data_IF_027656976446
#
_entry.id   IF_027656976446
#
_cell.length_a   1.000
_cell.length_b   1.000
_cell.length_c   1.000
_cell.angle_alpha   90.00
_cell.angle_beta   90.00
_cell.angle_gamma   90.00
#
_symmetry.space_group_name_H-M   'P 1'
#
loop_
_entity.id
_entity.type
_entity.pdbx_description
1 polymer ?
#
# COMPACT_ATOMS: atom_id res chain seq x y z
N UNK A 1 -4.03 23.03 18.09
CA UNK A 1 -2.89 22.41 18.69
C UNK A 1 -3.57 20.91 19.65
N UNK A 2 -4.82 21.13 20.32
CA UNK A 2 -4.89 20.15 20.60
C UNK A 2 -5.64 18.96 19.97
N UNK A 3 -5.79 18.53 18.88
CA UNK A 3 -6.94 18.01 18.26
C UNK A 3 -5.95 16.35 17.69
N UNK A 4 -4.52 16.59 18.26
CA UNK A 4 -3.57 15.33 17.68
C UNK A 4 -3.35 14.82 19.05
N UNK A 5 -3.59 15.22 19.66
CA UNK A 5 -3.14 14.31 20.90
C UNK A 5 -4.82 13.35 21.28
N UNK A 6 -5.70 14.30 21.25
CA UNK A 6 -6.98 13.19 21.02
C UNK A 6 -6.88 12.17 20.19
N UNK A 7 -6.48 12.20 18.64
CA UNK A 7 -6.46 11.17 17.84
C UNK A 7 -5.54 10.49 17.93
N UNK A 8 -4.40 10.50 18.38
CA UNK A 8 -3.26 9.30 18.85
C UNK A 8 -3.83 8.89 19.99
N UNK A 9 -4.51 9.26 21.05
CA UNK A 9 -4.98 8.42 21.96
C UNK A 9 -6.39 7.64 21.86
N UNK A 10 -6.73 7.91 21.06
CA UNK A 10 -7.92 6.98 20.17
C UNK A 10 -7.19 6.17 19.64
N UNK A 11 -6.13 6.52 18.91
CA UNK A 11 -5.56 5.54 17.99
C UNK A 11 -4.89 4.45 18.66
N UNK A 12 -4.14 4.70 19.85
CA UNK A 12 -3.54 3.71 21.11
C UNK A 12 -5.19 3.31 21.80
N UNK A 13 -6.02 4.03 22.09
CA UNK A 13 -7.04 3.24 22.97
C UNK A 13 -7.86 1.71 21.95
N UNK A 14 -8.03 2.38 20.29
CA UNK A 14 -8.65 1.29 19.66
C UNK A 14 -7.54 0.13 19.61
N UNK A 15 -6.52 0.37 19.62
CA UNK A 15 -5.33 -1.14 19.25
C UNK A 15 -5.57 -1.86 20.18
N UNK A 16 -6.31 -1.62 21.72
CA UNK A 16 -6.77 -3.23 21.96
C UNK A 16 -8.69 -3.27 21.77
N UNK A 17 -8.86 -2.77 20.78
CA UNK A 17 -10.03 -3.28 20.46
C UNK A 17 -9.87 -3.81 18.89
N UNK A 18 -10.07 -4.86 18.65
CA UNK A 18 -9.76 -5.54 16.96
C UNK A 18 -11.08 -5.17 16.22
N UNK A 19 -10.89 -4.25 15.85
CA UNK A 19 -12.00 -3.93 14.71
C UNK A 19 -11.95 -5.04 13.46
N UNK A 20 -13.29 -4.95 12.81
CA UNK A 20 -13.24 -5.55 11.72
C UNK A 20 -12.30 -5.52 10.45
N UNK A 21 -11.63 -4.23 10.58
CA UNK A 21 -11.20 -3.08 9.37
C UNK A 21 -9.66 -2.65 10.00
N UNK A 22 -8.80 -3.55 10.54
CA UNK A 22 -8.04 -2.57 11.09
C UNK A 22 -7.13 -1.43 10.43
N UNK A 23 -7.16 -1.79 9.08
CA UNK A 23 -6.52 -0.81 8.04
C UNK A 23 -7.04 0.95 8.21
N UNK A 24 -8.42 0.61 7.86
CA UNK A 24 -9.39 1.77 8.09
C UNK A 24 -9.01 2.52 9.07
N UNK A 25 -9.18 1.25 10.03
CA UNK A 25 -9.31 1.97 11.81
C UNK A 25 -7.89 3.02 11.70
N UNK A 26 -6.76 2.36 11.48
CA UNK A 26 -4.93 3.14 11.49
C UNK A 26 -5.60 4.60 10.78
N UNK A 27 -5.87 4.60 9.07
CA UNK A 27 -5.91 5.19 8.75
C UNK A 27 -7.01 6.82 9.17
N UNK A 28 -7.90 6.17 9.45
CA UNK A 28 -8.95 6.88 10.11
C UNK A 28 -8.34 7.83 11.17
N UNK A 29 -7.76 7.27 12.23
CA UNK A 29 -7.07 7.78 13.44
C UNK A 29 -6.20 8.64 13.55
N UNK A 30 -4.93 8.67 12.34
CA UNK A 30 -3.97 9.60 12.30
C UNK A 30 -3.71 10.68 11.54
N UNK A 31 -4.98 10.76 10.32
CA UNK A 31 -5.09 11.52 9.37
C UNK A 31 -3.98 10.75 7.98
N UNK A 32 -3.88 11.56 7.26
CA UNK A 32 -3.05 11.53 5.85
C UNK A 32 -1.86 11.86 6.00
N UNK A 33 -1.64 13.33 7.15
CA UNK A 33 -0.38 14.24 7.24
C UNK A 33 0.46 13.37 8.27
N UNK A 34 -0.47 12.36 9.21
CA UNK A 34 0.86 11.71 10.65
C UNK A 34 1.45 10.48 9.81
N UNK A 35 1.27 9.93 8.98
CA UNK A 35 2.12 8.85 7.99
C UNK A 35 3.15 9.26 7.16
N UNK A 36 3.74 10.44 7.31
CA UNK A 36 4.80 11.04 6.93
C UNK A 36 4.28 10.66 5.24
N UNK A 37 3.39 11.14 4.85
CA UNK A 37 3.06 11.22 3.69
C UNK A 37 4.02 11.46 2.73
N UNK A 38 5.09 11.51 1.05
CA UNK A 38 5.70 12.14 1.20
C UNK A 38 5.30 13.34 0.13
N UNK A 39 4.37 13.16 -0.27
CA UNK A 39 3.88 14.40 -0.80
C UNK A 39 2.17 14.10 -0.26
N UNK A 40 1.35 15.46 -0.43
CA UNK A 40 -0.14 15.50 -0.30
C UNK A 40 -0.94 14.25 -0.71
N UNK A 41 -1.70 13.33 -0.56
CA UNK A 41 -2.76 12.73 -1.10
C UNK A 41 -2.03 11.40 -1.64
N UNK A 42 -0.49 11.00 -1.00
CA UNK A 42 0.14 10.06 -1.77
C UNK A 42 0.31 9.17 -0.20
N UNK A 43 0.01 8.02 -0.64
CA UNK A 43 0.24 7.00 1.00
C UNK A 43 1.63 5.60 0.21
N UNK A 44 2.08 5.25 -1.08
CA UNK A 44 2.95 4.66 -1.20
C UNK A 44 4.57 4.84 -0.73
N UNK A 45 5.37 4.34 -0.83
CA UNK A 45 6.53 4.51 -0.32
C UNK A 45 7.68 5.27 -1.20
N UNK A 46 7.43 4.91 -2.86
CA UNK A 46 7.66 5.46 -3.98
C UNK A 46 8.70 4.26 -4.90
N UNK A 47 9.19 4.47 -5.92
CA UNK A 47 10.09 3.69 -6.66
C UNK A 47 10.73 5.09 -7.03
N UNK A 48 12.32 4.60 -6.33
CA UNK A 48 13.66 5.73 -6.35
C UNK A 48 14.71 5.42 -7.08
N UNK A 49 14.84 6.75 -8.23
CA UNK A 49 16.26 6.58 -9.16
C UNK A 49 17.46 6.82 -8.14
N UNK A 50 17.18 7.52 -7.14
CA UNK A 50 18.69 8.16 -6.49
C UNK A 50 18.48 7.73 -4.66
N UNK A 51 19.35 7.94 -3.88
CA UNK A 51 19.62 7.76 -2.50
C UNK A 51 18.20 7.80 -1.72
N UNK A 52 17.45 8.76 -1.88
CA UNK A 52 16.01 9.35 -1.17
C UNK A 52 15.99 10.54 -0.92
N UNK A 53 16.68 11.38 -1.73
CA UNK A 53 16.65 13.01 -1.74
C UNK A 53 15.67 13.88 -1.83
N UNK A 54 15.46 14.79 -1.19
CA UNK A 54 14.07 15.75 -1.20
C UNK A 54 13.56 16.18 -2.57
N UNK A 55 14.49 16.45 -3.48
CA UNK A 55 13.99 16.74 -4.55
C UNK A 55 13.44 15.63 -5.39
N UNK A 56 13.69 14.30 -5.29
CA UNK A 56 12.75 13.03 -5.85
C UNK A 56 10.95 12.47 -5.06
N UNK A 57 11.34 13.58 -3.73
CA UNK A 57 10.27 12.65 -2.74
C UNK A 57 9.05 12.84 -3.43
N UNK A 58 8.78 14.31 -4.44
CA UNK A 58 7.39 14.67 -5.49
C UNK A 58 7.25 13.55 -5.79
N UNK A 59 8.04 13.20 -6.60
CA UNK A 59 8.28 11.88 -8.11
C UNK A 59 8.31 10.31 -7.91
N UNK A 60 8.98 10.22 -6.33
CA UNK A 60 9.02 8.88 -6.67
C UNK A 60 7.57 8.10 -6.16
N UNK A 61 7.19 8.65 -5.44
CA UNK A 61 5.88 7.85 -5.81
C UNK A 61 4.66 7.92 -6.76
N UNK A 62 4.45 8.78 -7.68
CA UNK A 62 4.58 8.64 -9.34
C UNK A 62 4.84 7.76 -9.91
N UNK A 63 6.42 7.11 -9.78
CA UNK A 63 7.20 6.48 -10.59
C UNK A 63 6.59 5.07 -9.77
N UNK A 64 6.42 4.86 -8.75
CA UNK A 64 5.60 3.29 -8.29
C UNK A 64 4.45 3.08 -9.34
N UNK A 65 3.44 4.05 -9.20
CA UNK A 65 2.43 3.99 -10.29
C UNK A 65 2.70 3.66 -11.61
N UNK A 66 3.86 4.30 -12.09
CA UNK A 66 4.65 4.15 -13.14
C UNK A 66 4.80 2.43 -14.21
N UNK A 67 5.83 2.00 -12.47
CA UNK A 67 6.70 0.89 -12.78
C UNK A 67 4.98 -0.22 -12.69
N UNK A 68 3.80 0.13 -11.78
CA UNK A 68 2.50 -0.93 -11.80
C UNK A 68 2.05 -0.96 -12.78
N UNK A 69 1.54 -0.12 -13.25
CA UNK A 69 1.30 0.48 -14.79
C UNK A 69 2.04 -0.32 -16.33
N UNK A 70 2.74 -0.21 -16.13
CA UNK A 70 4.08 -0.76 -17.19
C UNK A 70 3.43 -2.38 -17.45
N UNK A 71 2.93 -3.15 -16.33
CA UNK A 71 2.49 -4.24 -16.64
C UNK A 71 1.12 -4.65 -17.27
N UNK A 72 0.47 -3.12 -17.43
CA UNK A 72 -0.92 -3.72 -17.67
C UNK A 72 -1.12 -2.51 -18.84
N UNK A 73 -1.67 -3.40 -19.88
CA UNK A 73 -2.24 -2.47 -21.29
C UNK A 73 -3.17 -1.42 -21.37
N UNK A 74 -2.93 -0.36 -22.27
CA UNK A 74 -3.48 0.70 -21.96
C UNK A 74 -5.03 0.45 -22.69
N UNK A 75 -5.79 1.00 -22.53
CA UNK A 75 -7.49 0.98 -22.60
C UNK A 75 -8.18 0.03 -21.53
N UNK A 76 -9.12 -0.06 -21.86
CA UNK A 76 -10.56 -1.00 -21.41
C UNK A 76 -11.11 -0.72 -19.99
N UNK A 77 -11.40 -1.24 -19.14
CA UNK A 77 -12.22 -0.96 -17.68
C UNK A 77 -10.70 -1.58 -16.49
N UNK A 78 -10.16 -0.37 -16.00
CA UNK A 78 -8.90 -0.91 -14.84
C UNK A 78 -9.87 -0.68 -13.35
N UNK A 79 -9.50 -1.07 -12.59
CA UNK A 79 -10.09 -1.29 -10.95
C UNK A 79 -9.02 -1.24 -10.85
N UNK A 80 -8.78 -0.36 -9.52
CA UNK A 80 -7.88 0.10 -8.61
C UNK A 80 -8.61 -0.29 -7.24
N UNK A 81 -7.92 -1.03 -6.34
CA UNK A 81 -8.19 -1.69 -5.37
C UNK A 81 -7.32 -1.34 -3.83
N UNK A 82 -7.94 -0.15 -3.06
CA UNK A 82 -7.05 0.28 -1.87
C UNK A 82 -6.25 1.53 -2.46
N UNK A 83 -6.81 2.23 -3.19
CA UNK A 83 -6.65 3.14 -3.88
C UNK A 83 -6.06 4.57 -3.67
N UNK A 84 -6.15 4.41 -2.12
CA UNK A 84 -5.84 5.88 -0.91
C UNK A 84 -6.69 6.63 -1.11
N UNK A 85 -5.94 8.23 -1.42
CA UNK A 85 -6.21 9.13 -1.40
C UNK A 85 -6.70 9.48 -2.55
N UNK A 86 -6.33 8.41 -3.86
CA UNK A 86 -6.75 9.17 -5.21
C UNK A 86 -5.51 9.48 -6.14
N UNK A 87 -4.52 9.95 -5.38
CA UNK A 87 -3.54 10.47 -6.19
C UNK A 87 -2.50 9.55 -7.16
N UNK A 88 -3.05 8.49 -7.15
CA UNK A 88 -2.56 7.07 -7.90
C UNK A 88 -3.82 7.16 -9.08
N UNK A 89 -4.64 7.07 -8.81
CA UNK A 89 -5.64 7.23 -10.02
C UNK A 89 -5.93 8.31 -11.14
N UNK A 90 -5.21 9.58 -10.86
CA UNK A 90 -4.71 10.58 -11.50
C UNK A 90 -3.94 9.94 -12.31
N UNK A 91 -2.61 9.53 -12.27
CA UNK A 91 -1.43 8.92 -12.80
C UNK A 91 -2.12 8.05 -13.79
N UNK A 92 -2.79 6.55 -13.00
CA UNK A 92 -3.39 5.52 -13.78
C UNK A 92 -3.98 5.86 -15.22
N UNK A 93 -4.84 7.10 -14.64
CA UNK A 93 -5.86 7.64 -16.24
C UNK A 93 -4.80 8.46 -16.99
N UNK A 94 -4.06 9.16 -16.77
CA UNK A 94 -3.06 9.58 -17.53
C UNK A 94 -2.26 8.59 -18.41
N UNK A 95 -2.10 7.30 -17.91
CA UNK A 95 -0.74 6.36 -18.44
C UNK A 95 -1.41 5.48 -19.10
N UNK A 96 -2.89 4.65 -18.65
CA UNK A 96 -3.65 3.72 -19.15
C UNK A 96 -4.60 4.65 -20.14
N UNK A 97 -5.37 5.81 -20.02
CA UNK A 97 -6.24 6.20 -20.59
C UNK A 97 -7.78 4.92 -20.07
N UNK A 98 -8.44 4.74 -19.38
CA UNK A 98 -8.79 3.39 -19.53
C UNK A 98 -10.46 4.03 -19.63
N UNK A 99 -11.27 3.73 -20.20
CA UNK A 99 -12.54 3.54 -20.85
C UNK A 99 -13.26 3.83 -19.46
N UNK A 100 -12.83 3.03 -18.31
CA UNK A 100 -13.77 3.12 -17.38
C UNK A 100 -12.23 2.80 -16.11
N UNK A 101 -12.75 3.83 -15.03
CA UNK A 101 -11.64 3.57 -13.96
C UNK A 101 -12.38 3.59 -12.58
N UNK A 102 -12.21 2.48 -11.94
CA UNK A 102 -13.06 2.40 -10.57
C UNK A 102 -12.30 2.19 -9.34
N UNK A 103 -12.22 3.29 -8.54
CA UNK A 103 -11.74 2.61 -7.24
C UNK A 103 -12.16 2.07 -6.12
N UNK A 104 -11.75 1.46 -5.75
CA UNK A 104 -12.24 0.93 -4.30
C UNK A 104 -11.07 0.73 -3.19
N UNK A 105 -12.07 1.73 -2.48
CA UNK A 105 -11.64 1.65 -0.62
C UNK A 105 -12.49 1.02 0.29
N UNK A 106 -11.74 0.47 1.27
CA UNK A 106 -12.39 -0.01 2.54
C UNK A 106 -12.77 1.38 3.68
N UNK A 107 -11.99 2.27 2.98
CA UNK A 107 -12.17 3.60 3.97
C UNK A 107 -13.20 4.47 3.31
N UNK A 108 -14.75 4.71 3.70
CA UNK A 108 -15.17 5.79 2.87
C UNK A 108 -14.67 7.70 3.41
N UNK A 109 -13.78 7.60 4.97
CA UNK A 109 -13.21 8.44 4.88
C UNK A 109 -12.08 9.10 3.38
N UNK A 110 -11.70 7.80 3.39
CA UNK A 110 -10.08 8.39 2.38
C UNK A 110 -10.87 8.35 0.91
N UNK A 111 -12.25 7.78 0.28
CA UNK A 111 -12.47 8.02 -0.71
C UNK A 111 -12.78 9.83 -0.67
N UNK A 112 -13.48 10.15 0.02
CA UNK A 112 -14.15 11.57 0.69
C UNK A 112 -13.35 12.60 0.39
N UNK A 113 -12.14 12.20 0.81
CA UNK A 113 -10.76 12.90 1.04
C UNK A 113 -9.94 13.40 0.22
N UNK A 114 -10.28 12.20 -0.98
CA UNK A 114 -9.76 11.97 -2.53
C UNK A 114 -10.41 12.78 -3.30
N UNK A 115 -11.58 13.12 -2.98
CA UNK A 115 -12.99 13.01 -4.09
C UNK A 115 -12.41 13.96 -5.22
N UNK A 116 -11.66 15.22 -4.69
CA UNK A 116 -11.01 16.21 -6.01
C UNK A 116 -9.88 15.35 -6.78
N UNK A 117 -9.03 14.77 -6.50
CA UNK A 117 -8.31 13.81 -7.21
C UNK A 117 -9.09 12.74 -8.16
N UNK A 118 -10.31 11.91 -7.52
CA UNK A 118 -10.96 11.02 -8.31
C UNK A 118 -12.18 11.56 -9.26
N UNK A 119 -11.99 12.53 -8.86
CA UNK A 119 -13.28 13.81 -9.70
C UNK A 119 -12.18 13.87 -11.23
N UNK A 120 -10.86 13.95 -10.99
CA UNK A 120 -9.61 14.53 -12.24
C UNK A 120 -9.47 13.75 -13.05
N UNK A 121 -9.19 11.99 -11.73
CA UNK A 121 -8.70 11.28 -12.63
C UNK A 121 -10.45 10.53 -13.59
N UNK A 122 -11.62 11.03 -13.18
CA UNK A 122 -12.39 10.20 -13.90
C UNK A 122 -13.05 9.21 -13.22
N UNK A 123 -12.43 8.73 -11.93
CA UNK A 123 -12.86 7.76 -11.64
C UNK A 123 -14.22 7.33 -10.70
N UNK A 124 -14.25 6.04 -10.53
CA UNK A 124 -15.74 6.22 -9.92
C UNK A 124 -15.29 5.43 -8.87
N UNK A 125 -15.78 5.82 -7.64
CA UNK A 125 -15.29 5.27 -5.96
C UNK A 125 -16.39 4.34 -5.58
N UNK A 126 -15.83 4.04 -4.73
CA UNK A 126 -16.82 2.55 -4.47
C UNK A 126 -15.94 1.76 -3.14
N UNK A 127 -17.23 2.68 -1.92
CA UNK A 127 -16.87 1.95 -0.69
C UNK A 127 -16.60 0.08 -0.87
N UNK A 128 -15.61 -1.08 -0.69
CA UNK A 128 -15.60 -2.48 -0.55
C UNK A 128 -14.60 -2.81 0.12
N UNK A 129 -14.93 -3.80 0.60
CA UNK A 129 -14.23 -5.05 1.08
C UNK A 129 -13.17 -5.07 -0.02
N UNK A 130 -11.93 -5.45 0.03
CA UNK A 130 -11.06 -5.71 -1.38
C UNK A 130 -11.43 -7.45 -1.64
N UNK A 131 -11.98 -8.59 -0.92
CA UNK A 131 -12.07 -9.89 -0.55
C UNK A 131 -13.42 -9.96 -1.01
N UNK A 132 -13.96 -8.98 -1.11
CA UNK A 132 -15.44 -9.03 -1.76
C UNK A 132 -15.86 -7.89 -2.40
N UNK A 133 -15.24 -7.77 -4.22
CA UNK A 133 -15.67 -7.03 -4.60
C UNK A 133 -17.09 -6.67 -5.17
N UNK A 134 -17.94 -5.52 -4.91
CA UNK A 134 -18.93 -5.66 -6.14
C UNK A 134 -19.36 -5.30 -7.28
N UNK A 135 -18.29 -5.74 -8.24
CA UNK A 135 -18.04 -5.63 -9.85
C UNK A 135 -18.47 -6.96 -9.62
N UNK A 136 -19.15 -7.10 -11.26
CA UNK A 136 -19.56 -7.82 -11.95
C UNK A 136 -17.87 -8.82 -12.24
N UNK A 137 -18.57 -10.31 -12.19
CA UNK A 137 -17.13 -11.48 -13.16
C UNK A 137 -17.33 -10.52 -14.08
N UNK A 138 -15.89 -11.05 -14.79
CA UNK A 138 -15.50 -10.85 -16.25
C UNK A 138 -15.30 -9.63 -16.85
N UNK A 139 -15.50 -8.83 -15.30
CA UNK A 139 -16.12 -7.40 -16.73
C UNK A 139 -14.18 -6.46 -16.49
N UNK A 140 -13.54 -6.39 -16.02
CA UNK A 140 -12.26 -5.99 -15.46
C UNK A 140 -11.49 -6.54 -16.80
N UNK A 141 -10.77 -5.28 -17.58
CA UNK A 141 -9.11 -5.86 -18.21
C UNK A 141 -8.27 -5.55 -17.69
N UNK A 142 -8.12 -4.91 -16.52
CA UNK A 142 -7.21 -5.27 -15.42
C UNK A 142 -7.58 -4.72 -13.70
N UNK A 143 -6.88 -5.36 -12.90
CA UNK A 143 -7.04 -5.13 -11.59
C UNK A 143 -5.41 -4.08 -11.23
N UNK A 144 -5.91 -3.32 -10.66
CA UNK A 144 -4.34 -2.65 -10.11
C UNK A 144 -4.48 -2.35 -8.08
N UNK A 145 -3.53 -2.78 -7.56
CA UNK A 145 -3.14 -2.20 -6.12
C UNK A 145 -2.02 -1.94 -5.64
N UNK A 146 -1.84 -0.96 -5.38
CA UNK A 146 -0.53 -0.26 -4.98
C UNK A 146 -0.36 -0.04 -3.51
N UNK A 147 0.37 -0.59 -2.87
CA UNK A 147 0.97 -0.41 -1.25
C UNK A 147 -0.48 -0.98 -0.85
N UNK A 148 -1.40 -2.00 -0.47
CA UNK A 148 -2.51 -2.16 0.03
C UNK A 148 -2.90 -3.50 0.06
N UNK A 149 -2.44 -4.64 -0.30
CA UNK A 149 -2.69 -5.53 -0.45
C UNK A 149 -2.37 -6.04 0.97
N UNK A 150 -1.37 -5.81 1.68
CA UNK A 150 -0.42 -6.42 2.84
C UNK A 150 -1.69 -5.74 3.79
N UNK A 151 -2.16 -4.78 4.00
CA UNK A 151 -3.61 -4.92 4.66
C UNK A 151 -4.75 -5.71 4.75
N UNK A 152 -5.05 -6.32 3.68
CA UNK A 152 -6.09 -6.51 3.43
C UNK A 152 -6.59 -8.33 4.31
N UNK A 153 -7.64 -8.30 4.48
CA UNK A 153 -8.02 -9.20 5.46
C UNK A 153 -7.51 -10.64 5.24
N UNK A 154 -7.58 -10.90 3.74
CA UNK A 154 -7.08 -11.73 3.18
C UNK A 154 -6.31 -11.39 1.66
N UNK A 155 -5.03 -12.14 1.43
CA UNK A 155 -4.13 -11.46 0.36
C UNK A 155 -5.15 -12.33 -0.69
N UNK A 156 -4.94 -14.33 -0.27
CA UNK A 156 -5.71 -15.25 -1.55
C UNK A 156 -6.90 -14.88 -1.43
N UNK A 157 -8.10 -14.31 -0.32
CA UNK A 157 -9.31 -14.02 -0.88
C UNK A 157 -9.57 -12.40 -2.12
N UNK A 158 -8.53 -11.88 -1.45
CA UNK A 158 -8.54 -10.49 -2.72
C UNK A 158 -7.92 -11.09 -3.99
N UNK A 159 -7.02 -11.82 -4.31
CA UNK A 159 -6.85 -12.48 -5.69
C UNK A 159 -7.49 -13.60 -6.40
N UNK A 160 -9.18 -14.29 -5.51
CA UNK A 160 -9.64 -14.44 -6.04
C UNK A 160 -10.97 -13.93 -6.52
N UNK A 161 -10.94 -12.86 -5.47
CA UNK A 161 -12.06 -11.54 -6.37
C UNK A 161 -11.40 -11.35 -7.68
N UNK A 162 -10.19 -10.62 -7.24
CA UNK A 162 -9.39 -10.25 -8.29
C UNK A 162 -9.31 -10.93 -9.90
N UNK A 163 -9.31 -12.41 -10.02
CA UNK A 163 -9.39 -13.22 -10.69
C UNK A 163 -10.73 -13.55 -11.23
N UNK A 164 -11.86 -13.32 -10.44
CA UNK A 164 -13.00 -13.30 -10.82
C UNK A 164 -13.82 -11.92 -11.89
N UNK A 165 -13.23 -11.00 -11.10
CA UNK A 165 -14.00 -9.84 -11.66
C UNK A 165 -12.79 -9.32 -13.20
N UNK A 166 -11.75 -10.08 -13.44
CA UNK A 166 -11.06 -9.81 -14.49
C UNK A 166 -11.70 -10.92 -15.54
N UNK A 167 -11.64 -10.17 -16.96
CA UNK A 167 -12.31 -10.81 -18.09
C UNK A 167 -10.89 -11.98 -18.38
N UNK A 168 -11.18 -13.06 -19.20
CA UNK A 168 -9.93 -14.03 -20.01
C UNK A 168 -9.03 -12.90 -20.77
N UNK A 169 -7.41 -13.43 -20.22
CA UNK A 169 -6.77 -12.31 -20.51
C UNK A 169 -6.35 -11.00 -20.04
N UNK A 170 -7.20 -11.11 -19.03
CA UNK A 170 -7.28 -9.87 -17.89
C UNK A 170 -5.56 -9.63 -17.07
N UNK A 171 -5.46 -8.54 -16.66
CA UNK A 171 -4.00 -8.56 -15.76
C UNK A 171 -4.00 -8.22 -14.76
N UNK A 172 -3.42 -8.83 -13.21
CA UNK A 172 -3.43 -7.91 -12.58
C UNK A 172 -1.78 -7.55 -12.24
N UNK A 173 -1.52 -6.31 -11.27
CA UNK A 173 -0.35 -5.60 -11.06
C UNK A 173 -0.72 -4.92 -9.78
N UNK A 174 0.47 -5.30 -9.06
CA UNK A 174 0.62 -4.78 -7.74
C UNK A 174 1.90 -4.36 -7.22
N UNK A 175 1.95 -3.61 -6.23
CA UNK A 175 3.19 -3.68 -5.29
C UNK A 175 2.77 -3.69 -3.80
N UNK A 176 3.56 -4.29 -3.21
CA UNK A 176 3.20 -4.85 -1.82
C UNK A 176 4.53 -4.74 -1.12
N UNK A 177 4.52 -4.65 0.33
CA UNK A 177 5.60 -5.14 1.07
C UNK A 177 5.46 -6.80 1.98
N UNK A 178 6.62 -7.06 1.46
CA UNK A 178 6.75 -8.73 1.86
C UNK A 178 7.78 -8.61 2.99
N UNK A 179 8.04 -9.81 3.33
CA UNK A 179 9.79 -9.84 3.73
C UNK A 179 10.41 -11.38 2.58
N UNK A 180 11.77 -11.22 3.28
CA UNK A 180 12.47 -11.66 2.46
C UNK A 180 12.77 -13.70 3.08
N UNK A 181 12.85 -13.46 4.23
CA UNK A 181 12.27 -14.21 5.28
C UNK A 181 11.75 -14.31 6.45
N UNK A 182 11.12 -15.47 7.18
CA UNK A 182 10.43 -15.26 8.35
C UNK A 182 11.75 -14.67 9.52
N UNK A 183 10.92 -13.64 10.77
CA UNK A 183 12.24 -13.29 11.53
C UNK A 183 12.77 -14.92 12.29
N UNK A 184 13.98 -14.51 12.80
CA UNK A 184 14.27 -15.19 13.59
C UNK A 184 14.91 -14.73 14.66
N UNK A 185 15.00 -15.39 15.96
CA UNK A 185 15.71 -14.64 17.23
C UNK A 185 14.72 -14.00 18.08
N UNK A 186 14.76 -13.26 19.03
CA UNK A 186 13.79 -12.59 19.63
C UNK A 186 14.17 -11.33 19.56
N UNK A 187 14.84 -10.27 19.05
CA UNK A 187 14.88 -9.08 18.64
C UNK A 187 14.12 -8.94 17.27
N UNK A 188 13.90 -9.56 16.32
CA UNK A 188 13.62 -9.87 14.82
C UNK A 188 12.26 -9.97 15.19
N UNK A 189 11.76 -10.92 15.75
CA UNK A 189 10.27 -10.87 16.17
C UNK A 189 9.63 -10.33 17.19
N UNK A 190 10.28 -9.57 17.97
CA UNK A 190 9.74 -8.72 18.53
C UNK A 190 9.68 -7.67 17.62
N UNK A 191 10.31 -7.03 16.82
CA UNK A 191 10.31 -5.94 15.77
C UNK A 191 9.13 -6.31 15.03
N UNK A 192 8.76 -7.22 14.85
CA UNK A 192 8.25 -7.92 13.64
C UNK A 192 6.79 -7.59 14.59
N UNK A 193 6.64 -8.31 15.34
CA UNK A 193 5.21 -8.04 16.66
C UNK A 193 5.09 -6.72 16.56
N UNK A 194 6.23 -6.02 16.95
CA UNK A 194 5.59 -4.75 17.32
C UNK A 194 5.53 -3.41 15.87
N UNK A 195 5.75 -4.03 14.52
CA UNK A 195 5.79 -3.72 13.49
C UNK A 195 4.21 -4.31 12.65
N UNK A 196 3.28 -5.03 12.78
CA UNK A 196 2.03 -6.05 12.58
C UNK A 196 1.15 -5.18 13.67
N UNK A 197 1.78 -4.59 15.19
CA UNK A 197 0.38 -4.07 16.05
C UNK A 197 0.36 -2.70 15.49
N UNK A 198 1.63 -1.95 15.13
CA UNK A 198 1.72 -0.51 15.18
C UNK A 198 0.74 -0.51 13.93
N UNK A 199 0.88 -1.27 12.83
CA UNK A 199 0.10 -1.09 11.63
C UNK A 199 -1.12 -1.91 11.42
N UNK A 200 -1.54 -1.89 12.61
CA UNK A 200 -3.16 -3.20 12.44
C UNK A 200 -2.45 -4.35 11.27
N UNK A 201 -1.74 -4.97 11.51
CA UNK A 201 -1.33 -6.15 10.28
C UNK A 201 -2.06 -7.38 10.85
N UNK A 202 -2.44 -8.30 10.12
CA UNK A 202 -2.40 -9.61 10.79
C UNK A 202 -1.31 -10.75 10.66
N UNK A 203 -0.84 -12.19 11.25
CA UNK A 203 0.42 -12.36 11.46
C UNK A 203 -0.10 -13.22 9.58
N UNK A 204 -1.16 -13.12 9.54
CA UNK A 204 -1.30 -13.87 7.83
C UNK A 204 -1.00 -13.18 6.95
N UNK A 205 -0.34 -11.56 7.01
CA UNK A 205 -0.30 -10.65 5.77
C UNK A 205 1.19 -11.14 6.22
N UNK A 206 2.23 -11.50 6.71
CA UNK A 206 3.43 -11.45 6.56
C UNK A 206 3.70 -12.74 5.64
N UNK A 207 4.23 -12.40 4.87
CA UNK A 207 4.49 -13.32 3.57
C UNK A 207 5.69 -13.11 2.76
N UNK A 208 6.38 -14.02 1.95
CA UNK A 208 7.56 -13.70 1.14
C UNK A 208 6.74 -13.52 -0.29
N UNK A 209 7.73 -13.01 -1.01
CA UNK A 209 7.11 -12.85 -2.47
C UNK A 209 6.49 -14.28 -3.41
N UNK A 210 7.64 -14.93 -2.68
CA UNK A 210 7.49 -16.31 -3.21
C UNK A 210 6.04 -16.44 -2.79
N UNK A 211 5.86 -16.82 -2.16
CA UNK A 211 4.33 -17.05 -0.82
C UNK A 211 3.39 -16.35 -1.69
N UNK A 212 4.05 -15.29 -2.22
CA UNK A 212 2.72 -13.95 -2.71
C UNK A 212 1.98 -14.94 -3.78
N UNK A 213 3.71 -14.69 -4.87
CA UNK A 213 3.55 -15.50 -6.39
C UNK A 213 2.39 -16.64 -6.37
N UNK A 214 2.86 -17.24 -5.26
CA UNK A 214 1.93 -19.33 -5.20
C UNK A 214 0.38 -18.57 -4.68
N UNK A 215 0.16 -17.69 -4.60
CA UNK A 215 -1.11 -17.57 -3.89
C UNK A 215 -2.01 -16.86 -5.34
N UNK A 216 -1.16 -16.52 -6.24
CA UNK A 216 -1.82 -15.78 -7.28
C UNK A 216 -2.48 -16.81 -8.06
N UNK A 217 -0.55 -17.35 -8.48
CA UNK A 217 -1.35 -19.17 -9.18
C UNK A 217 -2.58 -19.56 -8.78
N UNK A 218 -2.49 -20.13 -7.65
CA UNK A 218 -3.89 -20.95 -6.54
C UNK A 218 -4.94 -20.14 -6.99
N UNK A 219 -4.92 -18.84 -6.80
CA UNK A 219 -6.22 -18.02 -7.74
C UNK A 219 -6.47 -18.13 -8.82
N UNK A 220 -5.55 -19.08 -9.72
CA UNK A 220 -5.94 -18.92 -11.18
C UNK A 220 -5.27 -18.25 -12.28
N UNK A 221 -4.16 -17.26 -11.80
CA UNK A 221 -3.78 -16.46 -12.81
C UNK A 221 -2.20 -17.25 -13.16
N UNK A 222 -1.89 -17.10 -14.36
CA UNK A 222 -0.73 -17.70 -14.87
C UNK A 222 0.16 -16.52 -15.33
N UNK A 223 1.49 -16.69 -15.41
CA UNK A 223 2.03 -16.06 -16.20
C UNK A 223 2.96 -15.13 -14.86
N UNK A 224 3.13 -15.45 -13.59
CA UNK A 224 3.57 -14.62 -12.69
C UNK A 224 4.71 -14.33 -12.47
N UNK A 225 4.88 -12.88 -12.79
CA UNK A 225 6.40 -12.08 -12.24
C UNK A 225 6.28 -11.72 -11.17
N UNK A 226 7.44 -11.70 -10.33
CA UNK A 226 7.47 -11.62 -8.88
C UNK A 226 8.98 -10.71 -8.82
N UNK A 227 9.56 -9.17 -8.80
CA UNK A 227 10.40 -8.55 -8.94
C UNK A 227 10.44 -8.04 -7.60
N UNK A 228 11.54 -8.13 -6.94
CA UNK A 228 12.15 -7.82 -5.20
C UNK A 228 12.81 -6.06 -5.55
N UNK A 229 12.55 -5.45 -5.28
CA UNK A 229 12.59 -3.99 -5.37
C UNK A 229 12.60 -3.43 -4.02
N UNK A 230 12.93 -3.79 -2.97
CA UNK A 230 13.25 -3.28 -1.47
C UNK A 230 14.41 -1.94 -1.91
N UNK A 231 15.06 -1.85 -2.09
CA UNK A 231 16.43 -1.47 -2.56
C UNK A 231 16.65 -0.28 -2.80
N UNK A 232 15.70 0.15 -3.95
CA UNK A 232 15.01 1.43 -4.54
C UNK A 232 13.59 1.81 -4.00
N UNK A 233 12.80 1.28 -3.15
CA UNK A 233 11.95 1.65 -2.33
C UNK A 233 11.74 1.66 -1.17
N UNK A 234 12.58 1.09 -0.30
CA UNK A 234 12.38 0.62 1.07
C UNK A 234 13.86 1.90 1.41
N UNK A 235 14.93 1.60 0.78
CA UNK A 235 16.16 1.83 2.12
C UNK A 235 16.21 3.53 1.27
N UNK A 236 15.64 4.00 -0.21
CA UNK A 236 15.55 5.56 -0.25
C UNK A 236 14.51 5.98 0.98
N UNK A 237 13.45 5.57 1.02
CA UNK A 237 11.96 6.22 1.54
C UNK A 237 12.60 6.17 3.32
N UNK A 238 13.21 5.63 3.68
CA UNK A 238 13.65 5.37 5.19
C UNK A 238 14.67 6.16 5.25
N UNK A 239 15.62 6.58 4.41
CA UNK A 239 16.37 7.75 4.86
C UNK A 239 15.93 8.92 4.49
N UNK A 240 15.35 9.06 3.45
CA UNK A 240 14.28 10.46 3.16
C UNK A 240 13.78 10.92 4.57
N UNK A 241 12.77 9.75 5.49
CA UNK A 241 12.10 9.78 6.47
C UNK A 241 12.90 9.84 7.75
N UNK A 242 14.22 9.30 7.86
CA UNK A 242 15.03 9.91 9.04
C UNK A 242 15.21 11.66 9.06
N UNK A 243 15.67 12.01 7.68
CA UNK A 243 16.06 13.55 7.93
C UNK A 243 14.97 14.30 7.97
N UNK A 244 13.87 14.07 7.38
CA UNK A 244 12.58 14.28 7.58
C UNK A 244 11.78 15.12 9.04
N UNK A 245 12.43 13.39 9.96
CA UNK A 245 12.03 13.33 11.40
C UNK A 245 13.33 14.37 11.94
N UNK A 246 14.05 14.13 11.73
CA UNK A 246 15.40 14.96 12.04
C UNK A 246 15.42 16.37 12.59
N UNK A 247 15.08 16.81 11.25
CA UNK A 247 14.40 18.61 10.84
C UNK A 247 13.42 19.25 11.32
N UNK A 248 12.46 18.05 11.54
CA UNK A 248 10.97 18.19 12.14
C UNK A 248 10.92 18.88 13.50
N UNK A 249 11.19 20.14 14.03
CA UNK A 249 11.43 20.80 15.43
C UNK A 249 9.86 20.92 15.64
N UNK A 250 9.29 21.49 15.13
CA UNK A 250 7.73 21.69 15.45
C UNK A 250 6.91 20.86 16.08
N UNK A 251 6.91 19.22 15.70
CA UNK A 251 6.44 18.29 16.43
C UNK A 251 6.58 17.64 17.40
N UNK A 252 5.80 17.44 18.59
CA UNK A 252 5.83 17.50 20.26
C UNK A 252 6.70 16.13 20.12
N UNK A 253 7.61 16.51 21.47
CA UNK A 253 9.08 15.65 21.31
C UNK A 253 8.56 13.90 21.30
N UNK A 254 7.63 13.59 22.10
CA UNK A 254 7.17 12.03 21.92
C UNK A 254 7.02 11.35 20.58
N UNK A 255 6.46 12.59 19.59
CA UNK A 255 6.02 12.40 18.16
C UNK A 255 7.48 11.62 17.34
N UNK A 256 8.56 12.65 17.41
CA UNK A 256 9.91 12.75 16.60
C UNK A 256 10.75 11.36 17.47
N UNK A 257 10.15 11.41 18.43
CA UNK A 257 10.45 10.13 19.32
C UNK A 257 10.24 8.54 18.56
N UNK A 258 8.66 8.34 18.78
CA UNK A 258 8.09 7.41 17.84
C UNK A 258 8.17 7.28 16.43
N UNK A 259 8.42 8.21 16.03
CA UNK A 259 8.90 8.21 14.36
C UNK A 259 10.10 7.51 13.81
N UNK A 260 11.02 8.29 14.56
CA UNK A 260 12.80 7.48 14.39
C UNK A 260 12.47 5.95 15.32
N UNK A 261 11.75 6.17 16.38
CA UNK A 261 12.07 4.23 16.79
C UNK A 261 11.13 3.45 15.32
N UNK A 262 10.11 4.13 14.97
CA UNK A 262 9.59 3.46 13.35
C UNK A 262 10.68 3.41 12.83
N UNK A 263 11.26 4.07 11.93
CA UNK A 263 12.20 4.15 10.68
C UNK A 263 13.79 3.26 11.41
N UNK A 264 13.79 3.34 12.45
CA UNK A 264 15.23 2.32 12.95
C UNK A 264 15.00 1.00 13.21
N UNK A 265 13.46 0.75 13.69
CA UNK A 265 12.87 -0.48 13.65
C UNK A 265 12.52 -1.38 11.95
N UNK A 266 12.26 0.10 11.37
CA UNK A 266 12.12 -0.30 9.96
C UNK A 266 13.85 -1.33 9.07
N UNK A 267 14.34 -0.06 9.45
CA UNK A 267 15.75 -0.14 9.06
C UNK A 267 16.83 -1.27 9.52
N UNK A 268 16.32 -1.84 10.65
CA UNK A 268 17.10 -3.33 11.24
C UNK A 268 16.65 -3.85 10.60
N UNK A 269 14.86 -4.24 10.49
CA UNK A 269 14.42 -5.31 9.73
C UNK A 269 14.99 -5.80 8.61
N UNK A 270 14.91 -4.10 7.66
CA UNK A 270 15.73 -4.41 6.31
C UNK A 270 17.19 -4.69 6.30
N UNK A 271 18.02 -4.25 7.26
CA UNK A 271 19.46 -4.29 7.33
C UNK A 271 19.63 -6.32 7.67
N UNK A 272 18.61 -6.65 8.61
CA UNK A 272 18.64 -8.04 8.49
C UNK A 272 18.12 -9.15 7.56
N UNK A 273 17.72 -8.24 6.63
CA UNK A 273 17.16 -8.99 5.67
C UNK A 273 15.90 -9.68 5.71
N UNK A 274 15.26 -9.32 6.79
CA UNK A 274 13.66 -9.66 6.82
C UNK A 274 12.65 -9.05 5.81
N UNK A 275 12.59 -7.40 5.83
CA UNK A 275 11.47 -6.86 4.97
C UNK A 275 12.52 -6.66 3.87
N UNK A 276 11.19 -6.27 2.60
CA UNK A 276 11.82 -6.61 1.43
C UNK A 276 10.03 -5.65 0.59
N UNK A 277 10.51 -5.40 -0.44
CA UNK A 277 9.45 -5.44 -1.11
C UNK A 277 9.19 -5.69 -2.58
N UNK A 278 7.94 -5.74 -3.45
CA UNK A 278 7.97 -6.81 -4.47
C UNK A 278 6.96 -5.88 -5.60
N UNK A 279 6.88 -5.91 -6.61
CA UNK A 279 6.11 -5.60 -7.90
C UNK A 279 5.83 -6.90 -8.29
N UNK A 280 4.56 -6.90 -8.23
CA UNK A 280 3.90 -8.31 -9.00
C UNK A 280 3.20 -8.29 -10.37
N UNK A 281 3.14 -8.90 -10.78
CA UNK A 281 2.31 -9.29 -12.23
C UNK A 281 1.91 -10.65 -13.07
N UNK A 282 0.32 -10.98 -13.47
CA UNK A 282 -0.22 -11.99 -13.66
C UNK A 282 -0.94 -11.70 -14.30
N UNK A 283 -1.27 -12.68 -15.26
CA UNK A 283 -2.56 -12.59 -16.15
C UNK A 283 -3.58 -14.08 -16.22
N UNK A 284 -4.95 -13.24 -15.77
CA UNK A 284 -6.50 -14.31 -15.42
C UNK A 284 -6.33 -15.06 -16.73
N UNK A 285 -6.24 -16.46 -16.38
CA UNK A 285 -6.43 -17.58 -17.02
C UNK A 285 -7.93 -17.85 -17.58
#
# INVERSE_FOLDING_TARGET
MPTWTRAQLRHVLRRFRYERQPAATVYESLGSDVFGAFEPGWLNRGYWDGPGDEHESALAPRRMVEQVCAYVPPGGRVLDVGNGLGAQDVVIRELLRPDRLVAVNVSHFQLREGRSRLARAWADPVTADATRLPIASGSMSAVISIEAAFHFSSRAAFFAEAHRVLRPDGRIALSDIVVRRRPRGLFEVLAGVWTLRFWGLRRASVATADEVAEQLTAAGFADVDARRCGEVVIDPALRLLSRRFAANSAAPRLHRWGARAMVAQWGYLRRRGVLDYVLLSARAS
#
